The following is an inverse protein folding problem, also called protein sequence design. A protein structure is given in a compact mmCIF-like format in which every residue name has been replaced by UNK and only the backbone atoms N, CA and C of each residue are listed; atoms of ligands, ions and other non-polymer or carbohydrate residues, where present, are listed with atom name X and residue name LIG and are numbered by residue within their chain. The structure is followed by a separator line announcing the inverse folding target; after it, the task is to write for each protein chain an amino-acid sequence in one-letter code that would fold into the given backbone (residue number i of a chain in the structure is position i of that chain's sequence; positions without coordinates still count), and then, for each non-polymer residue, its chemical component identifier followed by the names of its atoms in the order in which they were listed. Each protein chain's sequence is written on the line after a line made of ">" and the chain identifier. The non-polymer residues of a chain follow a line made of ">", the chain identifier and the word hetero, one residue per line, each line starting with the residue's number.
data_IF_934872530169
#
_entry.id   IF_934872530169
#
_cell.length_a   1.000
_cell.length_b   1.000
_cell.length_c   1.000
_cell.angle_alpha   90.00
_cell.angle_beta   90.00
_cell.angle_gamma   90.00
#
_symmetry.space_group_name_H-M   'P 1'
#
loop_
_entity.id
_entity.type
_entity.pdbx_description
1 polymer ?
#
# COMPACT_ATOMS: atom_id res chain seq x y z
N UNK A 1 13.02 -11.95 13.15
CA UNK A 1 12.54 -10.75 12.27
C UNK A 1 11.59 -9.52 12.59
N UNK A 2 10.69 -10.16 13.38
CA UNK A 2 9.23 -9.48 13.59
C UNK A 2 9.78 -8.85 15.38
N UNK A 3 10.52 -9.80 16.02
CA UNK A 3 10.79 -8.59 17.67
C UNK A 3 12.05 -8.04 17.37
N UNK A 4 13.07 -8.53 16.47
CA UNK A 4 13.79 -7.39 16.41
C UNK A 4 13.54 -6.02 15.56
N UNK A 5 12.74 -6.16 14.78
CA UNK A 5 12.21 -5.03 14.20
C UNK A 5 11.05 -4.00 15.43
N UNK A 6 10.38 -4.55 16.16
CA UNK A 6 10.15 -4.19 17.86
C UNK A 6 11.12 -3.58 18.40
N UNK A 7 12.23 -4.45 18.58
CA UNK A 7 13.41 -3.64 19.19
C UNK A 7 13.95 -2.56 18.42
N UNK A 8 13.77 -2.51 17.53
CA UNK A 8 14.62 -1.56 16.44
C UNK A 8 13.30 -0.21 16.54
N UNK A 9 12.37 -0.60 16.91
CA UNK A 9 11.26 0.62 17.13
C UNK A 9 10.98 1.38 18.22
N UNK A 10 11.26 0.79 19.64
CA UNK A 10 11.34 0.69 20.66
C UNK A 10 13.06 1.84 21.12
N UNK A 11 14.11 1.36 20.13
CA UNK A 11 15.36 2.27 20.28
C UNK A 11 15.23 3.33 19.71
N UNK A 12 14.52 3.51 18.22
CA UNK A 12 14.27 4.64 17.90
C UNK A 12 12.73 5.56 18.53
N UNK A 13 12.14 5.00 19.25
CA UNK A 13 11.09 5.78 20.01
C UNK A 13 11.73 6.46 21.49
N UNK A 14 12.58 5.75 22.19
CA UNK A 14 13.46 5.91 22.98
C UNK A 14 14.23 7.58 22.65
N UNK A 15 14.93 7.29 21.23
CA UNK A 15 15.75 7.98 21.01
C UNK A 15 15.15 9.68 20.88
N UNK A 16 13.83 9.47 20.11
CA UNK A 16 12.96 10.45 20.05
C UNK A 16 12.61 11.45 21.28
N UNK A 17 12.15 10.22 22.29
CA UNK A 17 11.92 10.37 23.53
C UNK A 17 13.56 11.55 24.06
N UNK A 18 14.79 11.18 24.07
CA UNK A 18 15.49 11.57 24.80
C UNK A 18 16.13 12.86 23.87
N UNK A 19 15.59 13.32 22.39
CA UNK A 19 15.49 14.08 21.74
C UNK A 19 14.77 15.77 22.03
N UNK A 20 13.47 15.38 22.36
CA UNK A 20 11.93 16.01 23.02
C UNK A 20 12.75 16.23 24.31
N UNK A 21 13.25 15.78 25.42
CA UNK A 21 13.75 16.31 26.92
C UNK A 21 14.53 17.07 26.61
N UNK A 22 15.49 17.21 26.08
CA UNK A 22 17.19 17.96 25.87
C UNK A 22 16.58 19.09 24.68
N UNK A 23 15.16 18.99 24.21
CA UNK A 23 14.69 20.33 23.25
C UNK A 23 13.93 21.10 23.69
N UNK A 24 13.87 21.53 24.86
CA UNK A 24 12.50 22.17 25.77
C UNK A 24 12.80 23.95 25.81
N UNK A 25 13.71 24.25 25.48
CA UNK A 25 13.81 25.74 25.30
C UNK A 25 12.80 26.19 24.39
N UNK A 26 12.14 27.94 24.29
CA UNK A 26 11.47 28.39 23.87
C UNK A 26 12.31 28.95 22.68
N UNK A 27 10.95 28.67 21.52
CA UNK A 27 11.51 29.68 20.19
C UNK A 27 10.59 30.36 19.56
N UNK A 28 10.85 31.61 18.75
CA UNK A 28 9.75 32.00 17.64
C UNK A 28 9.63 31.31 16.80
N UNK A 29 8.53 31.30 16.40
CA UNK A 29 8.04 30.43 15.02
C UNK A 29 7.54 31.13 14.15
N UNK A 30 7.87 31.27 12.71
CA UNK A 30 6.82 32.14 11.88
C UNK A 30 6.58 31.47 10.84
N UNK A 31 4.87 31.18 10.90
CA UNK A 31 4.69 30.24 9.83
C UNK A 31 4.42 31.13 8.25
N UNK A 32 4.90 32.00 7.96
CA UNK A 32 4.47 33.19 7.03
C UNK A 32 3.22 33.62 7.27
N UNK A 33 2.16 32.81 7.70
CA UNK A 33 0.82 32.86 8.06
C UNK A 33 0.41 33.32 9.52
N UNK A 34 1.32 33.10 10.45
CA UNK A 34 0.99 33.40 12.08
C UNK A 34 2.04 33.18 12.85
N UNK A 35 2.70 33.99 13.63
CA UNK A 35 3.62 34.01 14.11
C UNK A 35 3.14 33.39 15.73
N UNK A 36 4.23 32.42 16.19
CA UNK A 36 4.07 31.87 17.41
C UNK A 36 5.11 32.60 18.32
N UNK A 37 5.19 33.55 19.72
CA UNK A 37 6.05 33.14 20.55
C UNK A 37 5.94 32.27 21.46
N UNK A 38 7.21 31.57 22.13
CA UNK A 38 7.48 31.07 23.15
C UNK A 38 6.76 29.43 23.20
N UNK A 39 7.29 29.28 21.72
CA UNK A 39 6.77 27.80 21.52
C UNK A 39 7.87 26.63 22.43
N UNK A 40 7.97 26.03 22.64
CA UNK A 40 8.99 24.69 22.95
C UNK A 40 9.52 23.76 21.83
N UNK A 41 10.80 24.12 21.40
CA UNK A 41 10.86 22.98 20.29
C UNK A 41 10.68 21.67 20.71
N UNK A 42 10.70 20.85 21.56
CA UNK A 42 10.05 19.94 21.42
C UNK A 42 8.59 19.93 20.65
N UNK A 43 7.67 20.45 20.97
CA UNK A 43 6.68 20.51 20.52
C UNK A 43 6.56 20.64 18.67
N UNK A 44 7.43 21.62 18.07
CA UNK A 44 7.95 22.28 16.91
C UNK A 44 8.28 20.83 16.35
N UNK A 45 9.02 19.81 16.70
CA UNK A 45 9.98 18.77 16.16
C UNK A 45 8.94 17.86 16.75
N UNK A 46 7.64 17.45 17.96
CA UNK A 46 6.95 16.53 17.33
C UNK A 46 5.78 16.58 16.16
N UNK A 47 5.73 17.85 15.91
CA UNK A 47 4.58 18.29 15.37
C UNK A 47 5.04 17.89 13.47
N UNK A 48 6.24 18.20 13.34
CA UNK A 48 6.91 18.18 11.95
C UNK A 48 7.11 16.94 11.77
N UNK A 49 7.41 16.42 12.49
CA UNK A 49 7.75 14.48 12.52
C UNK A 49 6.78 13.77 12.32
N UNK A 50 5.23 14.20 13.01
CA UNK A 50 4.11 13.48 13.04
C UNK A 50 3.35 13.90 11.64
N UNK A 51 3.18 15.09 10.86
CA UNK A 51 3.12 15.76 9.83
C UNK A 51 3.65 14.45 8.76
N UNK A 52 5.05 14.45 8.85
CA UNK A 52 6.07 13.73 8.12
C UNK A 52 5.44 12.33 8.37
N UNK A 53 5.12 11.59 9.11
CA UNK A 53 4.57 9.91 9.80
C UNK A 53 3.84 10.15 8.95
N UNK A 54 2.51 11.24 9.04
CA UNK A 54 0.97 11.07 8.30
C UNK A 54 1.09 11.06 6.98
N UNK A 55 2.01 11.47 6.49
CA UNK A 55 1.86 11.65 4.72
C UNK A 55 2.91 10.75 4.32
N UNK A 56 3.76 10.37 4.72
CA UNK A 56 4.33 8.88 4.26
C UNK A 56 3.41 7.77 4.51
N UNK A 57 2.71 8.03 5.49
CA UNK A 57 1.21 6.77 6.07
C UNK A 57 0.65 6.95 4.86
N UNK A 58 -0.34 7.96 4.71
CA UNK A 58 -1.25 8.31 3.31
C UNK A 58 -0.62 7.82 1.87
N UNK A 59 0.50 7.99 1.75
CA UNK A 59 1.36 7.61 0.62
C UNK A 59 1.73 5.94 0.19
N UNK A 60 1.84 5.50 1.44
CA UNK A 60 2.10 3.95 1.38
C UNK A 60 1.04 3.17 1.37
N UNK A 61 -0.56 3.63 1.83
CA UNK A 61 -1.90 3.29 1.72
C UNK A 61 -2.27 3.59 0.33
N UNK A 62 -2.33 4.47 -0.18
CA UNK A 62 -2.51 4.64 -1.66
C UNK A 62 -1.90 3.39 -2.20
N UNK A 63 -0.11 3.53 -2.13
CA UNK A 63 0.76 2.61 -2.50
C UNK A 63 -0.48 1.02 -2.99
N UNK A 64 -0.43 0.76 -1.53
CA UNK A 64 -1.19 -0.71 -1.27
C UNK A 64 -2.55 -0.71 -1.82
N UNK A 65 -3.62 -0.01 -1.87
CA UNK A 65 -4.91 0.15 -2.61
C UNK A 65 -5.06 0.04 -3.87
N UNK A 66 -3.79 0.51 -4.99
CA UNK A 66 -3.66 0.71 -6.41
C UNK A 66 -2.98 -0.82 -6.51
N UNK A 67 -2.24 -1.21 -5.83
CA UNK A 67 -1.53 -2.46 -6.02
C UNK A 67 -2.78 -3.58 -5.63
N UNK A 68 -3.78 -3.42 -4.85
CA UNK A 68 -4.96 -4.61 -4.75
C UNK A 68 -5.82 -4.09 -5.41
N UNK A 69 -6.12 -3.23 -6.55
CA UNK A 69 -7.10 -3.06 -7.23
C UNK A 69 -6.16 -3.68 -8.70
N UNK A 70 -4.85 -3.14 -9.06
CA UNK A 70 -4.46 -3.84 -10.18
C UNK A 70 -4.44 -5.45 -10.14
N UNK A 71 -3.65 -6.14 -8.40
CA UNK A 71 -3.82 -7.37 -8.63
C UNK A 71 -5.39 -8.25 -9.00
N UNK A 72 -6.41 -7.67 -8.96
CA UNK A 72 -7.68 -8.05 -8.82
C UNK A 72 -8.49 -7.63 -10.49
N UNK A 73 -7.67 -6.74 -11.03
CA UNK A 73 -7.62 -7.08 -12.54
C UNK A 73 -7.46 -7.89 -13.37
N UNK A 74 -6.44 -7.81 -13.05
CA UNK A 74 -4.86 -8.77 -13.79
C UNK A 74 -5.65 -10.32 -13.55
N UNK A 75 -5.96 -10.42 -12.47
CA UNK A 75 -6.87 -11.89 -11.84
C UNK A 75 -7.96 -12.25 -12.80
N UNK A 76 -9.10 -11.12 -13.18
CA UNK A 76 -10.15 -11.49 -13.46
C UNK A 76 -10.08 -11.44 -15.67
N UNK A 77 -8.82 -10.39 -15.85
CA UNK A 77 -8.19 -10.89 -17.53
C UNK A 77 -7.77 -12.20 -17.28
N UNK A 78 -6.75 -12.88 -16.58
CA UNK A 78 -6.48 -14.07 -16.56
C UNK A 78 -7.40 -14.85 -16.40
N UNK A 79 -8.62 -14.81 -16.09
CA UNK A 79 -9.47 -15.57 -15.47
C UNK A 79 -10.41 -15.53 -17.26
N UNK A 80 -11.16 -14.68 -17.76
CA UNK A 80 -11.34 -13.97 -19.03
C UNK A 80 -10.92 -14.76 -20.06
N UNK A 81 -9.59 -14.79 -19.97
CA UNK A 81 -8.43 -15.38 -21.10
C UNK A 81 -8.34 -17.02 -21.37
N UNK A 82 -8.66 -17.58 -20.02
CA UNK A 82 -8.93 -18.89 -19.34
C UNK A 82 -9.70 -19.91 -19.84
N UNK A 83 -10.89 -18.69 -19.90
CA UNK A 83 -12.81 -19.12 -20.17
C UNK A 83 -12.70 -18.74 -22.02
N UNK A 84 -12.21 -18.01 -22.24
CA UNK A 84 -11.91 -18.26 -24.07
C UNK A 84 -11.26 -19.65 -24.29
N UNK A 85 -10.04 -19.52 -24.04
CA UNK A 85 -9.20 -20.52 -24.44
C UNK A 85 -10.01 -22.07 -24.25
N UNK A 86 -10.82 -22.20 -23.03
CA UNK A 86 -11.63 -23.06 -22.64
C UNK A 86 -12.91 -23.18 -23.49
N UNK A 87 -13.28 -22.36 -23.84
CA UNK A 87 -14.44 -21.96 -24.85
C UNK A 87 -14.27 -22.38 -25.85
N UNK A 88 -13.41 -21.72 -26.83
CA UNK A 88 -12.56 -22.62 -28.30
C UNK A 88 -11.99 -23.71 -28.65
N UNK A 89 -11.19 -24.40 -27.04
CA UNK A 89 -11.07 -25.82 -27.09
C UNK A 89 -12.74 -26.63 -26.92
N UNK A 90 -13.79 -26.06 -26.01
CA UNK A 90 -15.19 -27.15 -26.63
C UNK A 90 -15.41 -26.75 -27.90
N UNK A 91 -15.91 -25.87 -28.54
CA UNK A 91 -16.44 -25.24 -29.80
C UNK A 91 -15.53 -26.53 -30.96
N UNK A 92 -14.00 -26.33 -30.48
CA UNK A 92 -13.11 -27.53 -31.80
C UNK A 92 -13.62 -28.79 -31.54
N UNK A 93 -14.29 -29.10 -30.35
CA UNK A 93 -14.46 -30.73 -29.87
C UNK A 93 -16.07 -30.86 -30.74
N UNK A 94 -16.50 -30.11 -30.52
CA UNK A 94 -18.08 -30.12 -31.12
C UNK A 94 -18.19 -30.31 -32.40
N UNK A 95 -17.42 -29.97 -33.19
CA UNK A 95 -17.30 -30.01 -34.47
C UNK A 95 -16.29 -30.86 -35.32
N UNK A 96 -16.22 -32.04 -34.23
CA UNK A 96 -14.89 -33.30 -34.40
C UNK A 96 -15.39 -34.26 -34.38
N UNK A 97 -16.76 -34.93 -33.68
CA UNK A 97 -17.03 -36.30 -34.19
C UNK A 97 -18.36 -36.15 -35.23
N UNK A 98 -17.93 -35.83 -36.54
CA UNK A 98 -18.68 -36.68 -37.34
C UNK A 98 -18.89 -37.94 -37.33
N UNK A 99 -20.13 -38.44 -36.98
CA UNK A 99 -20.36 -39.82 -37.03
C UNK A 99 -20.56 -40.06 -38.32
N UNK A 100 -19.38 -40.34 -39.26
CA UNK A 100 -19.64 -41.53 -40.38
C UNK A 100 -20.25 -42.57 -39.48
N UNK A 101 -21.28 -42.92 -39.22
CA UNK A 101 -21.47 -44.19 -39.32
C UNK A 101 -22.67 -44.53 -40.57
N UNK A 102 -22.23 -45.61 -41.35
CA UNK A 102 -23.05 -46.13 -41.86
C UNK A 102 -24.10 -47.30 -41.59
N UNK A 103 -25.38 -46.60 -42.45
CA UNK A 103 -26.72 -47.10 -41.95
C UNK A 103 -27.39 -47.27 -42.98
N UNK A 104 -26.91 -48.19 -44.46
CA UNK A 104 -28.41 -49.11 -44.91
C UNK A 104 -29.69 -48.63 -45.52
N UNK A 105 -29.56 -48.30 -46.91
CA UNK A 105 -30.50 -48.70 -47.27
C UNK A 105 -30.53 -48.43 -48.84
#
# INVERSE_FOLDING_TARGET
>A
MRLFKALLSIVVLLGLLMVLVKNTEPVAIDLLVRQFENVPVAVVILITVGVGIFIGYALALSVIMTSKAEARLLRNENKKVSDEINSLRNIAVDEGVYDDDDEEE
#
